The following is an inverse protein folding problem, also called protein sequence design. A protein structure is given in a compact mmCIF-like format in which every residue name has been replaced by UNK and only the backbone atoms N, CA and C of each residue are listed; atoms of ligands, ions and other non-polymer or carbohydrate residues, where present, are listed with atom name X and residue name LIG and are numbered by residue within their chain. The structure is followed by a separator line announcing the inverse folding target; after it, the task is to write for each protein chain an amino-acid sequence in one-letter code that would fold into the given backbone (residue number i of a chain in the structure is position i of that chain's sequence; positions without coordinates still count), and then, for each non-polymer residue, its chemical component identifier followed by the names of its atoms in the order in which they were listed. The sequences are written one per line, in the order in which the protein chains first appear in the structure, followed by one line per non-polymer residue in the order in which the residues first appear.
data_IF_337048957168
#
_entry.id   IF_337048957168
#
_cell.length_a   1.000
_cell.length_b   1.000
_cell.length_c   1.000
_cell.angle_alpha   90.00
_cell.angle_beta   90.00
_cell.angle_gamma   90.00
#
_symmetry.space_group_name_H-M   'P 1'
#
loop_
_entity.id
_entity.type
_entity.pdbx_description
1 polymer ?
#
# COMPACT_ATOMS: atom_id res chain seq x y z
N UNK A 1 23.19 -24.88 -44.85
CA UNK A 1 21.94 -24.31 -44.16
C UNK A 1 22.18 -23.73 -42.32
N UNK A 2 22.80 -24.10 -41.86
CA UNK A 2 23.32 -23.73 -40.47
C UNK A 2 23.54 -21.92 -39.91
N UNK A 3 24.01 -21.52 -41.18
CA UNK A 3 23.69 -19.75 -41.21
C UNK A 3 22.88 -19.16 -40.66
N UNK A 4 21.90 -19.12 -41.33
CA UNK A 4 20.65 -18.55 -41.32
C UNK A 4 19.93 -18.51 -39.94
N UNK A 5 19.71 -19.40 -39.26
CA UNK A 5 19.20 -19.71 -37.72
C UNK A 5 20.37 -18.85 -36.51
N UNK A 6 21.35 -18.63 -36.80
CA UNK A 6 21.86 -18.18 -35.62
C UNK A 6 22.36 -16.63 -35.94
N UNK A 7 21.57 -15.70 -37.48
CA UNK A 7 21.05 -14.48 -37.54
C UNK A 7 20.00 -14.09 -36.89
N UNK A 8 19.49 -15.08 -37.17
CA UNK A 8 17.97 -14.40 -36.56
C UNK A 8 18.17 -14.75 -35.06
N UNK A 9 18.46 -15.50 -33.97
CA UNK A 9 18.55 -15.50 -32.81
C UNK A 9 19.28 -14.14 -32.41
N UNK A 10 20.37 -13.99 -33.04
CA UNK A 10 20.89 -12.20 -32.81
C UNK A 10 20.46 -11.51 -33.00
N UNK A 11 19.70 -10.97 -34.08
CA UNK A 11 18.53 -9.82 -34.12
C UNK A 11 17.61 -9.91 -33.05
N UNK A 12 16.78 -11.12 -32.39
CA UNK A 12 16.04 -11.10 -31.55
C UNK A 12 16.55 -10.96 -30.10
N UNK A 13 17.94 -10.89 -29.66
CA UNK A 13 18.35 -10.18 -28.44
C UNK A 13 18.68 -9.25 -28.95
N UNK A 14 19.31 -8.62 -29.70
CA UNK A 14 19.78 -6.99 -29.94
C UNK A 14 18.30 -6.20 -30.10
N UNK A 15 17.01 -7.16 -30.88
CA UNK A 15 15.79 -6.09 -30.34
C UNK A 15 15.03 -5.84 -29.55
N UNK A 16 15.50 -7.15 -28.14
CA UNK A 16 15.24 -6.69 -26.81
C UNK A 16 15.97 -5.73 -26.59
N UNK A 17 17.41 -5.81 -26.69
CA UNK A 17 18.21 -5.04 -25.78
C UNK A 17 17.28 -3.02 -26.06
N UNK A 18 17.52 -3.22 -27.95
CA UNK A 18 17.25 -1.93 -28.05
C UNK A 18 15.55 -1.43 -27.69
N UNK A 19 14.58 -2.85 -27.47
CA UNK A 19 13.40 -2.78 -26.76
C UNK A 19 13.28 -1.67 -25.40
N UNK A 20 14.13 -2.36 -24.49
CA UNK A 20 13.98 -2.17 -23.14
C UNK A 20 15.10 -0.81 -22.62
N UNK A 21 15.96 -0.37 -24.21
CA UNK A 21 16.72 0.81 -23.92
C UNK A 21 15.92 2.06 -24.54
N UNK A 22 14.74 1.86 -25.48
CA UNK A 22 13.57 3.10 -26.18
C UNK A 22 12.95 2.68 -25.04
N UNK A 23 12.46 1.54 -24.39
CA UNK A 23 11.77 1.88 -23.11
C UNK A 23 12.35 2.70 -22.47
N UNK A 24 12.47 3.80 -22.32
CA UNK A 24 13.32 4.71 -21.36
C UNK A 24 12.38 4.52 -20.04
N UNK A 25 12.52 3.44 -19.06
CA UNK A 25 12.07 3.26 -18.03
C UNK A 25 12.85 3.81 -16.92
N UNK A 26 12.91 5.16 -16.41
CA UNK A 26 13.47 5.37 -16.01
C UNK A 26 14.33 4.95 -14.34
N UNK A 27 15.68 4.30 -14.53
CA UNK A 27 16.21 3.64 -13.14
C UNK A 27 15.98 5.46 -12.57
N UNK A 28 15.30 5.31 -11.66
CA UNK A 28 15.28 6.31 -10.68
C UNK A 28 16.02 5.65 -9.96
N UNK A 29 17.30 6.36 -10.21
CA UNK A 29 18.61 6.21 -9.63
C UNK A 29 18.34 7.72 -8.07
N UNK A 30 17.49 7.38 -7.46
CA UNK A 30 17.47 8.28 -6.30
C UNK A 30 18.99 9.07 -5.71
N UNK A 31 19.34 9.67 -5.74
CA UNK A 31 20.45 10.00 -5.79
C UNK A 31 20.88 9.93 -4.04
N UNK A 32 21.55 9.35 -3.36
CA UNK A 32 21.53 8.95 -2.35
C UNK A 32 22.25 10.30 -1.33
N UNK A 33 22.39 11.70 -1.75
CA UNK A 33 22.76 12.62 -1.49
C UNK A 33 21.72 13.60 -1.23
N UNK A 34 20.58 13.20 -1.64
CA UNK A 34 19.29 14.15 -1.38
C UNK A 34 18.87 14.06 0.35
N UNK A 35 19.41 14.49 0.42
CA UNK A 35 19.65 15.26 1.94
C UNK A 35 18.09 15.08 2.37
N UNK A 36 17.18 14.43 3.71
CA UNK A 36 16.04 14.34 3.90
C UNK A 36 15.29 15.96 4.10
N UNK A 37 15.88 16.94 4.15
CA UNK A 37 15.26 18.11 4.45
C UNK A 37 14.66 18.63 3.28
N UNK A 38 14.83 18.78 2.42
CA UNK A 38 14.63 19.41 1.06
C UNK A 38 13.02 18.51 0.69
N UNK A 39 12.76 17.24 0.61
CA UNK A 39 11.22 16.66 0.84
C UNK A 39 10.32 17.21 1.79
N UNK A 40 11.05 17.70 3.11
CA UNK A 40 10.26 17.80 4.05
C UNK A 40 9.72 19.64 3.53
N UNK A 41 9.87 20.36 2.81
CA UNK A 41 10.43 21.56 2.74
C UNK A 41 9.00 21.62 1.77
N UNK A 42 9.45 20.99 0.57
CA UNK A 42 8.49 21.01 -0.45
C UNK A 42 7.04 20.53 -0.32
N UNK A 43 7.01 19.80 0.79
CA UNK A 43 5.86 19.01 1.02
C UNK A 43 4.78 20.03 1.75
N UNK A 44 5.37 20.86 3.06
CA UNK A 44 5.13 21.98 3.82
C UNK A 44 4.00 22.93 3.03
N UNK A 45 4.14 23.20 1.54
CA UNK A 45 4.00 24.79 0.84
C UNK A 45 2.10 24.35 0.54
N UNK A 46 2.40 22.57 0.11
CA UNK A 46 1.03 22.50 -0.73
C UNK A 46 -0.44 21.71 -0.25
N UNK A 47 -0.27 22.11 1.58
CA UNK A 47 -1.71 21.39 1.76
C UNK A 47 -2.68 21.65 1.75
N UNK A 48 -3.56 21.54 1.19
CA UNK A 48 -4.68 22.16 1.27
C UNK A 48 -5.06 22.16 2.90
N UNK A 49 -6.22 22.88 3.03
CA UNK A 49 -7.11 23.19 4.34
C UNK A 49 -7.99 22.41 4.69
N UNK A 50 -8.45 20.97 4.38
CA UNK A 50 -8.85 19.75 4.48
C UNK A 50 -7.73 18.67 5.59
N UNK A 51 -9.10 18.41 6.99
CA UNK A 51 -8.33 17.53 7.47
C UNK A 51 -7.14 16.15 7.42
N UNK A 52 -6.02 16.01 8.09
CA UNK A 52 -5.15 15.86 6.99
C UNK A 52 -4.53 14.29 7.89
N UNK A 53 -5.33 13.20 7.97
CA UNK A 53 -5.54 11.85 8.98
C UNK A 53 -4.10 10.86 8.01
N UNK A 54 -3.69 10.31 8.89
CA UNK A 54 -2.27 9.12 8.34
C UNK A 54 -2.64 8.17 8.89
N UNK A 55 -2.18 6.85 9.13
CA UNK A 55 -2.47 6.04 9.45
C UNK A 55 -1.44 5.64 11.05
N UNK A 56 -1.95 5.34 11.52
CA UNK A 56 -1.32 5.00 13.15
C UNK A 56 -0.31 3.80 12.76
N UNK A 57 1.18 3.79 12.68
CA UNK A 57 1.61 2.24 12.48
C UNK A 57 2.53 2.28 14.01
N UNK A 58 2.06 1.66 15.06
CA UNK A 58 2.87 1.47 15.91
C UNK A 58 3.91 2.79 16.67
N UNK A 59 3.82 3.69 16.24
CA UNK A 59 4.15 4.82 16.89
C UNK A 59 3.60 5.70 17.70
N UNK A 60 3.99 6.77 18.23
CA UNK A 60 3.40 8.08 18.64
C UNK A 60 3.03 8.69 17.08
N UNK A 61 1.63 9.73 17.41
CA UNK A 61 1.71 10.41 16.40
C UNK A 61 2.59 11.40 16.11
N UNK A 62 2.89 11.80 14.86
CA UNK A 62 4.04 13.17 14.66
C UNK A 62 3.43 14.53 15.49
N UNK A 63 4.88 15.20 15.05
CA UNK A 63 4.08 16.35 16.11
C UNK A 63 3.07 17.32 15.33
N UNK A 64 1.88 17.91 16.20
CA UNK A 64 1.24 18.58 15.35
C UNK A 64 -0.12 17.69 15.26
N UNK A 65 -0.33 16.46 14.83
CA UNK A 65 -0.85 15.61 15.31
C UNK A 65 -1.57 14.69 15.81
N UNK A 66 -3.27 15.04 16.20
CA UNK A 66 -3.71 14.08 17.40
C UNK A 66 -4.59 12.48 16.68
N UNK A 67 -4.01 12.08 18.00
CA UNK A 67 -4.94 10.50 17.71
C UNK A 67 -6.10 10.48 17.05
N UNK A 68 -6.73 9.87 16.25
CA UNK A 68 -8.28 9.77 16.19
C UNK A 68 -8.56 8.69 15.91
N UNK A 69 -9.83 7.65 15.57
CA UNK A 69 -10.09 6.75 15.62
C UNK A 69 -11.51 6.40 14.52
N UNK A 70 -11.10 5.77 13.62
CA UNK A 70 -12.32 5.67 12.23
C UNK A 70 -12.88 4.68 12.41
N UNK A 71 -14.48 4.37 12.62
CA UNK A 71 -14.92 2.91 13.02
C UNK A 71 -15.83 2.82 12.20
N UNK A 72 -15.80 1.58 11.51
CA UNK A 72 -17.06 1.11 10.07
C UNK A 72 -17.79 0.11 11.12
N UNK A 73 -19.05 0.29 11.01
CA UNK A 73 -19.22 -1.04 11.92
C UNK A 73 -20.37 -1.80 10.69
N UNK A 74 -20.35 -3.20 10.20
CA UNK A 74 -20.97 -3.47 9.12
C UNK A 74 -21.80 -5.03 10.03
N UNK A 75 -22.85 -5.42 9.85
CA UNK A 75 -23.37 -6.98 9.35
C UNK A 75 -23.09 -7.39 8.24
N UNK A 76 -23.18 -8.53 9.17
CA UNK A 76 -22.71 -9.58 7.60
C UNK A 76 -23.55 -11.38 8.51
N UNK A 77 -23.90 -11.65 7.80
CA UNK A 77 -24.27 -12.92 8.38
C UNK A 77 -23.45 -14.12 8.20
N UNK A 78 -21.70 -13.70 7.21
CA UNK A 78 -20.48 -14.34 7.49
C UNK A 78 -20.29 -14.16 8.62
N UNK A 79 -19.88 -16.05 9.19
CA UNK A 79 -19.26 -16.12 10.11
C UNK A 79 -17.20 -16.35 10.41
N UNK A 80 -16.73 -15.65 11.27
CA UNK A 80 -14.86 -16.06 10.78
C UNK A 80 -14.55 -17.24 10.52
N UNK A 81 -15.16 -18.46 10.72
CA UNK A 81 -15.09 -19.69 10.89
C UNK A 81 -15.47 -20.17 8.93
N UNK A 82 -15.97 -19.15 8.25
CA UNK A 82 -16.83 -19.51 6.67
C UNK A 82 -15.47 -19.35 5.79
N UNK A 83 -15.25 -20.29 4.92
CA UNK A 83 -13.88 -20.41 4.00
C UNK A 83 -14.61 -19.77 2.58
N UNK A 84 -14.16 -19.07 1.75
CA UNK A 84 -14.65 -19.07 0.32
C UNK A 84 -14.05 -20.27 -0.21
N UNK A 85 -14.11 -20.64 -1.47
CA UNK A 85 -14.30 -21.23 -2.44
C UNK A 85 -12.11 -21.39 -2.75
N UNK A 86 -11.61 -20.59 -2.45
CA UNK A 86 -9.92 -20.60 -2.54
C UNK A 86 -9.73 -21.55 -1.12
N UNK A 87 -10.54 -21.79 -0.41
CA UNK A 87 -10.10 -22.23 1.12
C UNK A 87 -9.27 -21.14 2.19
N UNK A 88 -9.63 -19.94 1.60
CA UNK A 88 -9.33 -18.72 3.00
C UNK A 88 -10.19 -18.35 3.64
N UNK A 89 -10.28 -18.04 4.81
CA UNK A 89 -11.37 -17.62 5.59
C UNK A 89 -11.93 -16.39 5.16
N UNK A 90 -13.53 -15.90 4.90
CA UNK A 90 -13.95 -14.49 4.39
C UNK A 90 -13.53 -13.70 5.09
N UNK A 91 -13.43 -13.70 6.53
CA UNK A 91 -13.14 -12.41 7.20
C UNK A 91 -12.08 -12.92 8.40
N UNK A 92 -11.15 -12.50 8.48
CA UNK A 92 -9.44 -12.76 9.16
C UNK A 92 -9.95 -11.34 10.20
N UNK A 93 -10.56 -12.04 11.28
CA UNK A 93 -10.65 -10.96 12.80
C UNK A 93 -8.80 -11.12 13.06
N UNK A 94 -8.81 -9.77 13.85
CA UNK A 94 -7.09 -9.46 14.01
C UNK A 94 -7.11 -8.35 14.58
N UNK A 95 -5.74 -8.04 14.33
CA UNK A 95 -4.82 -6.45 14.71
C UNK A 95 -3.58 -6.85 13.81
N UNK A 96 -3.43 -5.24 12.69
CA UNK A 96 -2.56 -4.91 12.24
C UNK A 96 -2.24 -3.37 12.82
N UNK A 97 -1.11 -3.38 14.22
CA UNK A 97 -0.71 -2.48 14.64
C UNK A 97 -1.54 -2.12 15.36
N UNK A 98 -2.00 -0.44 15.26
CA UNK A 98 -3.53 -0.14 15.78
C UNK A 98 -4.38 -0.55 15.34
N UNK A 99 -4.67 -0.71 14.12
CA UNK A 99 -5.75 -0.99 13.33
C UNK A 99 -6.92 -2.73 13.75
N UNK A 100 -7.79 -2.48 13.81
CA UNK A 100 -8.49 -3.95 14.65
C UNK A 100 -9.56 -4.38 13.78
N UNK A 101 -10.13 -5.58 13.73
CA UNK A 101 -11.70 -6.03 13.12
C UNK A 101 -11.91 -7.00 14.66
N UNK A 102 -12.90 -6.56 14.74
CA UNK A 102 -14.09 -7.09 16.02
C UNK A 102 -14.80 -7.68 15.93
N UNK A 103 -15.82 -8.54 16.41
CA UNK A 103 -17.04 -8.50 15.63
C UNK A 103 -17.74 -9.07 16.91
N UNK A 104 -18.52 -8.61 17.35
CA UNK A 104 -20.17 -8.24 17.77
C UNK A 104 -20.87 -9.25 17.45
N UNK A 105 -21.04 -10.80 18.72
CA UNK A 105 -21.82 -12.04 18.51
C UNK A 105 -22.83 -11.35 18.63
N UNK A 106 -23.57 -10.77 19.13
CA UNK A 106 -25.12 -10.78 19.34
C UNK A 106 -25.82 -10.33 18.57
N UNK A 107 -25.04 -8.93 18.12
CA UNK A 107 -25.76 -8.16 17.05
C UNK A 107 -25.22 -8.66 15.27
N UNK A 108 -24.21 -9.53 15.40
CA UNK A 108 -23.56 -9.79 14.44
C UNK A 108 -22.80 -8.93 13.20
N UNK A 109 -22.43 -8.30 14.42
CA UNK A 109 -22.00 -6.48 13.95
C UNK A 109 -20.49 -6.77 13.71
N UNK A 110 -20.14 -6.38 12.77
CA UNK A 110 -18.46 -6.37 13.02
C UNK A 110 -18.01 -4.46 12.95
N UNK A 111 -16.73 -4.29 13.36
CA UNK A 111 -16.15 -2.99 13.50
C UNK A 111 -14.80 -3.21 13.07
N UNK A 112 -14.66 -2.54 12.09
CA UNK A 112 -13.17 -2.40 11.88
C UNK A 112 -12.75 -0.93 12.30
N UNK A 113 -11.80 -0.79 13.52
CA UNK A 113 -11.31 0.42 14.00
C UNK A 113 -9.74 0.71 13.27
N UNK A 114 -10.13 1.88 12.52
CA UNK A 114 -8.58 2.23 12.41
C UNK A 114 -8.20 3.65 13.14
N UNK A 115 -7.36 3.33 13.64
CA UNK A 115 -6.32 4.66 14.21
C UNK A 115 -5.95 5.39 13.48
N UNK A 116 -5.81 6.25 13.23
CA UNK A 116 -5.42 7.86 12.78
C UNK A 116 -4.25 8.90 13.70
N UNK A 117 -3.63 9.17 12.70
CA UNK A 117 -2.96 10.50 13.50
C UNK A 117 -3.62 11.57 12.76
N UNK A 118 -4.66 12.65 13.08
CA UNK A 118 -5.08 14.40 12.04
C UNK A 118 -4.53 15.03 12.67
N UNK A 119 -4.41 15.98 11.86
CA UNK A 119 -4.48 17.68 11.96
C UNK A 119 -5.39 18.73 11.02
#
# INVERSE_FOLDING_TARGET
MLSNNFSSALFVIIAMFLFNFISGVPIIMSNPHETPHLVTEKISKSWTDERLCVLKMGSACPQGFTEDQLKLSVQTDVNPKDYGHNGEQLIRMGQAGETSLTRNVYDALYTLTITTCCK
#
